data_IF_686075977613
#
_entry.id   IF_686075977613
#
_cell.length_a   1.000
_cell.length_b   1.000
_cell.length_c   1.000
_cell.angle_alpha   90.00
_cell.angle_beta   90.00
_cell.angle_gamma   90.00
#
_symmetry.space_group_name_H-M   'P 1'
#
loop_
_entity.id
_entity.type
_entity.pdbx_description
1 polymer ?
#
# COMPACT_ATOMS: atom_id res chain seq x y z
N UNK A 1 21.67 -22.98 -17.25
CA UNK A 1 21.47 -21.64 -16.48
C UNK A 1 19.53 -21.97 -16.31
N UNK A 2 18.59 -22.21 -15.21
CA UNK A 2 17.12 -22.50 -15.51
C UNK A 2 17.22 -20.69 -15.63
N UNK A 3 16.22 -20.75 -16.28
CA UNK A 3 15.34 -19.37 -16.49
C UNK A 3 14.81 -19.22 -15.43
N UNK A 4 14.89 -18.15 -14.61
CA UNK A 4 14.23 -17.36 -13.43
C UNK A 4 12.84 -17.44 -13.76
N UNK A 5 12.03 -17.67 -13.26
CA UNK A 5 10.37 -18.07 -13.52
C UNK A 5 10.27 -16.25 -13.41
N UNK A 6 9.68 -15.53 -14.49
CA UNK A 6 9.23 -14.21 -13.70
C UNK A 6 7.83 -14.35 -13.18
N UNK A 7 7.82 -14.06 -12.25
CA UNK A 7 6.30 -13.77 -11.23
C UNK A 7 5.07 -13.00 -12.31
N UNK A 8 4.22 -13.98 -12.15
CA UNK A 8 2.96 -13.40 -13.00
C UNK A 8 2.34 -11.52 -12.03
N UNK A 9 2.58 -12.11 -10.88
CA UNK A 9 1.45 -11.36 -9.82
C UNK A 9 2.26 -10.84 -8.66
N UNK A 10 2.79 -9.83 -8.19
CA UNK A 10 3.42 -9.34 -6.90
C UNK A 10 2.45 -8.70 -5.73
N UNK A 11 1.86 -9.50 -4.96
CA UNK A 11 1.96 -8.75 -3.40
C UNK A 11 2.05 -8.24 -2.62
N UNK A 12 1.70 -6.98 -2.42
CA UNK A 12 2.23 -6.09 -1.10
C UNK A 12 0.95 -6.34 0.06
N UNK A 13 1.60 -6.54 1.22
CA UNK A 13 1.00 -6.35 2.49
C UNK A 13 1.22 -5.00 2.76
N UNK A 14 0.10 -4.09 3.39
CA UNK A 14 0.24 -2.69 3.53
C UNK A 14 1.42 -2.64 4.93
N UNK A 15 0.70 -2.42 5.81
CA UNK A 15 1.43 -2.13 7.21
C UNK A 15 2.75 -3.32 7.31
N UNK A 16 3.45 -2.10 8.07
CA UNK A 16 5.21 -2.77 7.88
C UNK A 16 5.40 -3.60 6.99
N UNK A 17 5.14 -2.73 5.70
CA UNK A 17 5.59 -3.44 4.37
C UNK A 17 5.86 -1.74 3.89
N UNK A 18 4.84 -1.57 2.92
CA UNK A 18 4.92 -0.03 2.68
C UNK A 18 4.98 0.95 3.73
N UNK A 19 4.65 1.04 4.61
CA UNK A 19 4.70 2.32 5.77
C UNK A 19 5.30 1.34 7.50
N UNK A 20 5.58 1.75 7.91
CA UNK A 20 6.57 1.45 9.14
C UNK A 20 5.03 1.84 10.75
N UNK A 21 3.58 1.35 10.41
CA UNK A 21 2.93 1.73 11.51
C UNK A 21 1.79 0.32 10.86
N UNK A 22 0.85 0.19 12.20
CA UNK A 22 -0.45 -0.53 11.78
C UNK A 22 -1.23 1.06 11.68
N UNK A 23 -2.05 0.60 10.53
CA UNK A 23 -3.08 2.02 10.01
C UNK A 23 -4.30 2.39 10.93
N UNK A 24 -4.64 1.44 11.74
CA UNK A 24 -5.44 1.06 12.65
C UNK A 24 -5.75 1.43 13.97
N UNK A 25 -4.39 1.73 14.05
CA UNK A 25 -3.69 1.39 15.35
C UNK A 25 -3.08 2.90 15.86
N UNK A 26 -2.20 3.00 14.91
CA UNK A 26 -0.58 4.13 15.54
C UNK A 26 -1.40 5.65 14.83
N UNK A 27 -2.08 5.73 13.91
CA UNK A 27 -2.46 6.82 12.89
C UNK A 27 -4.08 6.92 13.50
N UNK A 28 -4.75 8.13 12.73
CA UNK A 28 -5.99 8.89 13.44
C UNK A 28 -6.33 9.34 11.64
N UNK A 29 -7.49 8.12 10.96
CA UNK A 29 -7.74 8.64 9.78
C UNK A 29 -9.18 9.74 10.08
N UNK A 30 -9.17 11.13 8.93
CA UNK A 30 -8.99 10.57 7.57
C UNK A 30 -7.74 11.53 7.62
N UNK A 31 -6.99 10.93 6.21
CA UNK A 31 -5.87 11.77 6.30
C UNK A 31 -6.21 12.44 5.22
N UNK A 32 -5.25 13.81 4.88
CA UNK A 32 -4.97 14.80 3.91
C UNK A 32 -3.42 15.35 3.65
N UNK A 33 -3.65 15.98 3.05
CA UNK A 33 -2.48 16.83 2.49
C UNK A 33 -2.64 18.11 3.40
N UNK A 34 -0.78 18.45 3.75
CA UNK A 34 -0.98 20.03 4.75
C UNK A 34 -0.68 20.90 3.57
N UNK A 35 -0.53 22.16 3.51
CA UNK A 35 -0.07 23.06 2.81
C UNK A 35 1.02 22.80 1.63
N UNK A 36 2.15 22.03 2.85
CA UNK A 36 3.52 21.74 2.20
C UNK A 36 3.30 20.80 1.48
N UNK A 37 2.00 19.90 0.95
CA UNK A 37 1.71 19.01 0.22
C UNK A 37 2.07 17.29 0.86
N UNK A 38 2.39 17.20 2.22
CA UNK A 38 2.95 16.02 3.27
C UNK A 38 1.64 15.60 3.40
N UNK A 39 1.28 13.93 3.37
CA UNK A 39 0.18 13.46 4.09
C UNK A 39 0.45 13.49 5.64
N UNK A 40 -0.57 13.89 5.82
CA UNK A 40 -0.98 13.58 7.84
C UNK A 40 -2.48 12.86 8.09
N UNK A 41 -2.50 12.89 9.28
CA UNK A 41 -3.51 12.48 9.82
C UNK A 41 -4.59 13.56 10.47
N UNK A 42 -5.59 13.70 11.08
CA UNK A 42 -6.59 14.13 11.36
C UNK A 42 -6.28 15.37 12.66
N UNK A 43 -4.76 14.62 13.43
CA UNK A 43 -4.33 15.42 14.33
C UNK A 43 -2.60 16.10 13.64
N UNK A 44 -2.61 16.35 12.00
CA UNK A 44 -2.13 16.97 11.88
C UNK A 44 -0.38 15.84 12.08
N UNK A 45 -0.47 14.63 12.65
CA UNK A 45 0.53 13.55 12.78
C UNK A 45 1.52 13.47 11.29
N UNK A 46 2.57 13.74 10.84
CA UNK A 46 3.02 13.24 9.44
C UNK A 46 2.95 12.04 9.55
N UNK A 47 2.33 11.75 8.14
CA UNK A 47 2.27 9.76 8.02
C UNK A 47 3.78 9.51 6.68
N UNK A 48 4.71 8.79 7.50
CA UNK A 48 5.54 8.40 6.77
C UNK A 48 5.29 7.06 5.99
N UNK A 49 6.10 6.49 5.15
CA UNK A 49 6.40 5.43 4.57
C UNK A 49 8.12 4.72 4.29
N UNK A 50 8.40 3.57 3.92
CA UNK A 50 9.79 3.40 3.56
C UNK A 50 10.45 4.06 2.67
N UNK A 51 11.59 4.63 2.76
CA UNK A 51 12.01 5.99 1.90
C UNK A 51 11.94 5.32 0.44
N UNK A 52 11.99 3.79 0.17
CA UNK A 52 12.46 3.64 -0.97
C UNK A 52 11.61 2.89 -2.01
N UNK A 53 10.12 2.78 -1.06
CA UNK A 53 9.05 2.23 -1.56
C UNK A 53 8.53 3.01 -2.87
N UNK A 54 8.36 4.00 -2.93
CA UNK A 54 7.94 5.17 -4.43
C UNK A 54 8.68 4.27 -5.31
N UNK A 55 10.23 4.09 -5.33
CA UNK A 55 10.60 3.77 -6.33
C UNK A 55 11.02 2.27 -6.62
N UNK A 56 10.82 1.13 -6.15
CA UNK A 56 10.17 -0.04 -5.91
C UNK A 56 8.83 -0.14 -6.36
N UNK A 57 7.68 0.15 -6.08
CA UNK A 57 6.44 0.37 -6.69
C UNK A 57 6.57 0.79 -8.27
N UNK A 58 7.28 2.09 -8.35
CA UNK A 58 7.12 2.40 -9.82
C UNK A 58 8.07 1.86 -10.93
N UNK A 59 9.12 1.19 -10.28
CA UNK A 59 10.33 0.34 -11.10
C UNK A 59 9.29 -1.12 -11.48
N UNK A 60 8.94 -1.47 -10.59
CA UNK A 60 7.83 -2.69 -10.54
C UNK A 60 6.88 -2.29 -12.00
N UNK A 61 6.00 -1.98 -11.65
CA UNK A 61 4.75 -0.71 -12.34
C UNK A 61 5.73 -1.56 -13.97
N UNK A 62 7.05 -0.57 -14.48
CA UNK A 62 7.23 0.06 -14.82
C UNK A 62 8.22 -1.03 -15.87
N UNK A 63 8.18 -1.89 -15.64
CA UNK A 63 8.69 -3.22 -15.51
C UNK A 63 7.58 -4.35 -16.82
N UNK A 64 6.50 -3.59 -16.16
CA UNK A 64 4.70 -4.60 -16.57
C UNK A 64 4.44 -5.62 -15.50
N UNK A 65 5.46 -5.73 -14.15
CA UNK A 65 4.76 -6.80 -13.03
C UNK A 65 3.15 -5.94 -13.08
N UNK A 66 1.92 -7.04 -12.54
CA UNK A 66 1.25 -7.04 -11.96
C UNK A 66 1.30 -7.13 -10.69
N UNK A 67 0.66 -5.63 -10.16
CA UNK A 67 0.96 -5.41 -8.53
C UNK A 67 -0.57 -5.32 -7.75
N UNK A 68 -0.43 -6.32 -6.53
CA UNK A 68 -1.96 -6.39 -5.90
C UNK A 68 -1.17 -5.93 -4.45
N UNK A 69 -2.18 -4.71 -3.77
CA UNK A 69 -2.59 -5.03 -2.47
C UNK A 69 -3.25 -5.19 -1.91
N UNK A 70 -2.62 -6.22 -0.50
CA UNK A 70 -3.30 -7.43 0.00
C UNK A 70 -2.97 -7.20 1.43
N UNK A 71 -3.52 -6.16 2.25
CA UNK A 71 -4.09 -6.33 3.67
C UNK A 71 -4.98 -6.80 4.70
N UNK A 72 -4.92 -7.18 5.56
CA UNK A 72 -5.99 -7.46 6.37
C UNK A 72 -6.68 -6.50 7.63
N UNK A 73 -5.85 -4.93 7.33
CA UNK A 73 -6.50 -4.53 8.04
C UNK A 73 -7.97 -4.27 8.10
N UNK A 74 -8.55 -4.01 9.57
CA UNK A 74 -9.57 -3.26 9.49
C UNK A 74 -10.14 -1.76 8.90
N UNK A 75 -8.91 -0.80 9.18
CA UNK A 75 -9.44 0.38 8.29
C UNK A 75 -8.90 0.61 6.91
N UNK A 76 -9.92 0.05 6.59
CA UNK A 76 -9.98 0.13 4.90
C UNK A 76 -10.09 1.28 4.35
N UNK A 77 -11.00 2.25 4.66
CA UNK A 77 -11.10 3.33 4.36
C UNK A 77 -9.61 4.24 4.46
N UNK A 78 -9.13 4.41 5.74
CA UNK A 78 -7.88 5.24 5.62
C UNK A 78 -6.64 4.48 4.79
N UNK A 79 -6.72 2.63 4.83
CA UNK A 79 -5.49 2.51 4.03
C UNK A 79 -5.93 2.62 2.83
N UNK A 80 -7.02 2.52 2.08
CA UNK A 80 -7.34 2.96 0.61
C UNK A 80 -6.88 4.81 0.35
N UNK A 81 -7.42 5.41 1.10
CA UNK A 81 -7.13 6.97 1.27
C UNK A 81 -5.50 6.87 1.31
N UNK A 82 -4.85 6.45 1.87
CA UNK A 82 -3.04 6.99 2.00
C UNK A 82 -2.69 6.23 0.50
N UNK A 83 -2.95 5.35 0.28
CA UNK A 83 -2.65 4.89 -1.51
C UNK A 83 -2.86 5.61 -2.32
N UNK A 84 -4.19 6.73 -2.29
CA UNK A 84 -4.56 7.65 -3.42
C UNK A 84 -3.57 8.97 -2.89
N UNK A 85 -3.26 9.20 -1.91
CA UNK A 85 -2.70 10.58 -1.24
C UNK A 85 -1.23 10.17 -1.69
N UNK A 86 -0.43 9.07 -1.89
CA UNK A 86 0.93 8.57 -2.08
C UNK A 86 0.84 8.45 -3.36
N UNK A 87 -0.18 8.70 -4.36
CA UNK A 87 -0.25 8.64 -5.36
C UNK A 87 0.07 6.90 -5.90
N UNK A 88 -0.27 6.33 -5.12
CA UNK A 88 0.32 4.25 -5.62
C UNK A 88 -0.87 3.85 -6.26
N UNK A 89 -1.95 4.56 -6.01
CA UNK A 89 -3.08 3.49 -6.89
C UNK A 89 -2.73 2.87 -7.91
N UNK A 90 -2.77 3.87 -8.65
CA UNK A 90 -1.76 3.67 -10.43
C UNK A 90 -0.96 2.44 -10.17
N UNK A 91 -0.27 2.21 -9.00
CA UNK A 91 0.62 0.96 -9.45
C UNK A 91 -0.03 0.06 -8.93
N UNK A 92 -1.10 -0.11 -8.62
CA UNK A 92 -2.01 -1.04 -8.01
C UNK A 92 -2.76 -2.10 -8.76
N UNK A 93 -2.88 -2.90 -9.76
CA UNK A 93 -4.05 -3.34 -10.67
C UNK A 93 -4.96 -4.32 -9.51
N UNK A 94 -5.03 -4.52 -8.47
CA UNK A 94 -5.98 -5.29 -7.87
C UNK A 94 -5.62 -4.74 -5.83
N UNK A 95 -6.84 -4.23 -5.23
CA UNK A 95 -6.86 -4.00 -3.91
C UNK A 95 -7.38 -4.96 -3.47
N UNK A 96 -7.06 -6.02 -2.61
CA UNK A 96 -7.83 -6.83 -1.39
C UNK A 96 -7.49 -6.27 0.20
N UNK A 97 -7.84 -5.18 0.21
CA UNK A 97 -7.85 -4.95 1.97
C UNK A 97 -9.35 -4.91 2.45
N UNK A 98 -9.13 -6.08 3.49
CA UNK A 98 -10.19 -6.36 4.19
C UNK A 98 -9.99 -7.02 5.27
N UNK A 99 -10.50 -7.40 6.14
CA UNK A 99 -10.30 -8.59 7.90
C UNK A 99 -10.50 -10.03 7.05
N UNK A 100 -9.28 -11.20 7.13
CA UNK A 100 -9.35 -11.76 6.58
C UNK A 100 -8.62 -12.91 6.53
N UNK A 101 -8.92 -14.27 6.03
CA UNK A 101 -7.13 -14.92 5.83
C UNK A 101 -6.86 -14.49 4.33
N UNK A 102 -5.09 -14.32 3.98
CA UNK A 102 -4.36 -14.04 2.60
C UNK A 102 -5.06 -14.35 1.98
N UNK A 103 -4.81 -16.09 2.16
CA UNK A 103 -5.45 -17.47 0.80
C UNK A 103 -6.60 -16.99 0.36
N UNK A 104 -7.51 -16.06 1.22
CA UNK A 104 -9.00 -15.76 0.62
C UNK A 104 -8.78 -14.82 -0.48
N UNK A 105 -7.98 -13.70 -0.34
CA UNK A 105 -7.67 -12.57 -1.07
C UNK A 105 -6.68 -12.63 -2.55
N UNK A 106 -5.99 -13.81 -2.60
CA UNK A 106 -5.18 -14.82 -3.77
C UNK A 106 -6.20 -15.07 -4.37
N UNK A 107 -6.89 -15.97 -3.57
CA UNK A 107 -8.48 -16.82 -4.54
C UNK A 107 -9.40 -15.94 -5.39
N UNK A 108 -9.52 -14.45 -5.31
CA UNK A 108 -10.20 -13.37 -5.67
C UNK A 108 -9.71 -13.01 -7.24
#
# INVERSE_FOLDING_TARGET
>A
MTELTRPKLIGFDLDYTLWPFWVDTHVDPPFHKDWKGQVVDMYNKKIKYYAEVPEVLKWLHKEGYVLAAVSRTGEIKGANQLLELFDWDKCFTYKEIYPGCKITHFNR
#
